data_IF_291757783660
#
_entry.id   IF_291757783660
#
_cell.length_a   1.000
_cell.length_b   1.000
_cell.length_c   1.000
_cell.angle_alpha   90.00
_cell.angle_beta   90.00
_cell.angle_gamma   90.00
#
_symmetry.space_group_name_H-M   'P 1'
#
loop_
_entity.id
_entity.type
_entity.pdbx_description
1 polymer ?
#
# COMPACT_ATOMS: atom_id res chain seq x y z
N UNK A 1 22.62 51.69 58.10
CA UNK A 1 21.77 50.12 57.81
C UNK A 1 20.52 50.77 56.77
N UNK A 2 20.76 50.63 55.41
CA UNK A 2 19.34 50.07 54.65
C UNK A 2 20.18 49.74 53.35
N UNK A 3 19.75 48.35 53.51
CA UNK A 3 19.41 47.37 52.38
C UNK A 3 19.50 48.05 50.94
N UNK A 4 20.18 47.19 49.72
CA UNK A 4 20.36 47.09 48.88
C UNK A 4 19.22 45.47 48.71
N UNK A 5 18.02 46.30 47.49
CA UNK A 5 17.57 45.01 46.81
C UNK A 5 17.44 44.98 45.27
N UNK A 6 17.88 44.19 44.69
CA UNK A 6 17.70 43.90 43.52
C UNK A 6 16.73 44.24 41.82
N UNK A 7 17.74 44.95 41.16
CA UNK A 7 16.45 45.09 40.20
C UNK A 7 15.39 43.84 39.50
N UNK A 8 14.75 44.09 38.53
CA UNK A 8 13.97 43.14 37.92
C UNK A 8 13.83 41.51 37.46
N UNK A 9 13.50 40.40 37.81
CA UNK A 9 13.87 39.40 37.27
C UNK A 9 12.65 38.92 36.71
N UNK A 10 13.30 39.45 35.14
CA UNK A 10 11.98 39.13 34.01
C UNK A 10 11.78 37.34 34.40
N UNK A 11 10.36 37.21 34.06
CA UNK A 11 9.46 36.09 34.04
C UNK A 11 10.19 35.49 33.14
N UNK A 12 10.46 33.63 33.27
CA UNK A 12 10.94 32.91 32.51
C UNK A 12 9.76 32.70 31.37
N UNK A 13 9.95 32.99 30.05
CA UNK A 13 9.19 33.18 28.42
C UNK A 13 9.38 31.82 28.37
N UNK A 14 7.82 31.53 28.10
CA UNK A 14 7.62 30.26 27.22
C UNK A 14 8.64 28.84 26.84
N UNK A 15 8.01 27.99 27.53
CA UNK A 15 8.75 26.92 26.65
C UNK A 15 8.69 26.88 25.35
N UNK A 16 9.80 26.32 24.87
CA UNK A 16 9.92 26.22 23.49
C UNK A 16 8.43 25.45 22.79
N UNK A 17 7.76 26.12 21.77
CA UNK A 17 6.70 24.96 21.09
C UNK A 17 7.23 24.62 19.91
N UNK A 18 7.88 23.31 20.37
CA UNK A 18 8.73 22.64 19.64
C UNK A 18 8.73 20.73 19.98
N UNK A 19 6.85 21.20 20.78
CA UNK A 19 7.05 19.91 20.47
C UNK A 19 6.24 19.76 18.95
N UNK A 20 6.94 19.53 18.24
CA UNK A 20 6.63 19.13 16.25
C UNK A 20 5.69 17.83 16.99
N UNK A 21 4.59 17.34 16.85
CA UNK A 21 4.32 16.36 17.01
C UNK A 21 5.14 15.28 15.96
N UNK A 22 5.73 14.63 17.24
CA UNK A 22 6.18 13.36 16.52
C UNK A 22 5.65 12.23 15.26
N UNK A 23 5.41 12.02 13.93
CA UNK A 23 4.51 11.55 13.55
C UNK A 23 4.40 10.53 13.76
N UNK A 24 3.21 9.85 13.89
CA UNK A 24 2.89 8.41 15.11
C UNK A 24 4.24 7.76 14.39
N UNK A 25 4.40 6.58 15.31
CA UNK A 25 5.32 5.47 14.33
C UNK A 25 5.02 4.88 13.56
N UNK A 26 5.23 4.49 12.36
CA UNK A 26 4.56 3.73 11.42
C UNK A 26 4.66 2.12 11.72
N UNK A 27 3.75 1.58 11.19
CA UNK A 27 3.39 0.12 11.86
C UNK A 27 4.16 -0.71 10.73
N UNK A 28 4.89 -1.14 10.85
CA UNK A 28 5.71 -2.09 10.40
C UNK A 28 5.29 -3.86 10.28
N UNK A 29 4.65 -4.02 11.35
CA UNK A 29 3.64 -5.02 11.75
C UNK A 29 2.61 -5.22 10.72
N UNK A 30 1.65 -4.27 10.20
CA UNK A 30 0.74 -3.82 9.65
C UNK A 30 1.23 -4.18 8.08
N UNK A 31 2.22 -3.54 7.71
CA UNK A 31 3.16 -3.31 6.86
C UNK A 31 3.68 -5.22 6.31
N UNK A 32 4.45 -5.55 7.12
CA UNK A 32 4.68 -6.67 6.89
C UNK A 32 3.69 -8.00 6.24
N UNK A 33 2.79 -7.75 6.85
CA UNK A 33 1.69 -8.80 6.99
C UNK A 33 0.50 -8.62 5.61
N UNK A 34 0.42 -6.62 4.91
CA UNK A 34 0.17 -6.29 3.76
C UNK A 34 0.88 -6.59 2.96
N UNK A 35 1.97 -6.49 3.13
CA UNK A 35 3.24 -7.04 1.51
C UNK A 35 2.93 -8.15 1.37
N UNK A 36 3.47 -9.12 2.39
CA UNK A 36 2.96 -10.80 2.66
C UNK A 36 1.67 -11.19 1.77
N UNK A 37 0.71 -10.51 2.12
CA UNK A 37 -0.72 -10.88 1.45
C UNK A 37 -0.74 -10.18 -0.35
N UNK A 38 -0.01 -9.15 -0.18
CA UNK A 38 -0.27 -8.62 -1.79
C UNK A 38 0.76 -9.79 -2.49
N UNK A 39 1.91 -10.18 -2.36
CA UNK A 39 2.60 -11.37 -2.93
C UNK A 39 1.45 -12.58 -2.95
N UNK A 40 1.13 -13.10 -2.52
CA UNK A 40 0.09 -13.79 -2.62
C UNK A 40 -1.11 -13.50 -4.10
N UNK A 41 -1.76 -12.24 -4.05
CA UNK A 41 -2.97 -11.97 -5.11
C UNK A 41 -2.15 -11.97 -6.25
N UNK A 42 -0.40 -11.37 -6.32
CA UNK A 42 0.57 -11.10 -7.28
C UNK A 42 0.82 -12.55 -7.90
N UNK A 43 1.42 -13.62 -7.11
CA UNK A 43 1.45 -14.96 -7.28
C UNK A 43 -0.06 -15.74 -8.12
N UNK A 44 -1.30 -15.53 -7.52
CA UNK A 44 -2.12 -16.52 -8.24
C UNK A 44 -2.77 -15.24 -9.31
N UNK A 45 -2.72 -14.25 -9.58
CA UNK A 45 -3.10 -13.56 -10.83
C UNK A 45 -1.93 -14.55 -11.82
N UNK A 46 -0.63 -14.65 -11.58
CA UNK A 46 -0.02 -15.59 -12.05
C UNK A 46 -0.12 -16.49 -12.67
N UNK A 47 -0.59 -17.46 -11.68
CA UNK A 47 -1.42 -18.66 -11.60
C UNK A 47 -2.62 -18.89 -12.67
N UNK A 48 -3.48 -18.06 -12.20
CA UNK A 48 -4.40 -17.65 -13.82
C UNK A 48 -4.43 -17.25 -14.77
N UNK A 49 -2.97 -16.41 -14.83
CA UNK A 49 -2.83 -16.58 -16.62
C UNK A 49 -2.10 -17.91 -17.43
N UNK A 50 -1.21 -18.62 -16.93
CA UNK A 50 -0.76 -19.50 -16.50
C UNK A 50 -1.86 -21.07 -16.84
N UNK A 51 -2.57 -21.38 -16.35
CA UNK A 51 -4.39 -21.55 -16.25
C UNK A 51 -5.43 -21.18 -17.31
N UNK A 52 -5.08 -20.14 -17.81
CA UNK A 52 -5.98 -19.92 -18.96
C UNK A 52 -5.29 -19.82 -20.05
N UNK A 53 -4.26 -20.42 -20.64
CA UNK A 53 -3.39 -20.90 -21.64
C UNK A 53 -2.46 -19.41 -22.22
N UNK A 54 -2.36 -18.48 -20.87
CA UNK A 54 -1.51 -17.30 -21.45
C UNK A 54 0.07 -18.11 -21.36
N UNK A 55 0.35 -17.68 -22.64
CA UNK A 55 2.24 -18.28 -22.32
C UNK A 55 2.98 -16.93 -20.93
N UNK A 56 3.48 -17.82 -20.09
CA UNK A 56 4.31 -16.61 -19.53
C UNK A 56 5.75 -16.97 -19.88
N UNK A 57 6.13 -17.28 -21.11
CA UNK A 57 7.51 -17.41 -21.28
C UNK A 57 8.01 -16.26 -21.62
N UNK A 58 8.76 -15.78 -20.31
CA UNK A 58 9.25 -14.34 -20.39
C UNK A 58 10.52 -14.66 -19.94
N UNK A 59 11.54 -14.71 -20.20
CA UNK A 59 12.84 -14.55 -18.74
C UNK A 59 12.71 -13.18 -17.90
N UNK A 60 11.72 -12.51 -17.69
CA UNK A 60 11.44 -11.35 -16.90
C UNK A 60 10.38 -11.29 -16.33
N UNK A 61 10.10 -11.06 -15.35
CA UNK A 61 9.03 -11.11 -14.43
C UNK A 61 8.62 -10.01 -15.13
N UNK A 62 6.92 -10.30 -15.27
CA UNK A 62 5.95 -8.89 -15.78
C UNK A 62 5.57 -7.79 -14.76
N UNK A 63 5.32 -7.09 -15.53
CA UNK A 63 4.80 -5.85 -14.55
C UNK A 63 3.24 -6.36 -13.98
N UNK A 64 2.72 -5.88 -13.18
CA UNK A 64 1.62 -6.17 -12.39
C UNK A 64 0.05 -5.83 -13.54
N UNK A 65 0.77 -4.44 -14.56
CA UNK A 65 -0.02 -3.89 -15.08
C UNK A 65 -0.18 -4.81 -16.62
N UNK A 66 0.60 -5.05 -16.98
CA UNK A 66 1.08 -6.47 -18.07
C UNK A 66 0.50 -7.45 -17.78
N UNK A 67 0.58 -8.17 -16.83
CA UNK A 67 0.26 -9.54 -15.96
C UNK A 67 -1.94 -9.52 -16.15
N UNK A 68 -2.03 -8.12 -15.66
CA UNK A 68 -3.67 -7.75 -15.39
C UNK A 68 -4.61 -7.52 -16.96
N UNK A 69 -3.51 -6.47 -17.94
CA UNK A 69 -3.74 -6.73 -19.14
C UNK A 69 -4.07 -7.73 -19.74
N UNK A 70 -3.27 -9.23 -19.75
CA UNK A 70 -3.32 -10.53 -20.57
C UNK A 70 -4.35 -11.35 -19.36
N UNK A 71 -4.46 -11.39 -18.38
CA UNK A 71 -5.73 -11.62 -17.78
C UNK A 71 -6.68 -10.81 -18.40
N UNK A 72 -7.14 -9.91 -18.57
CA UNK A 72 -7.93 -9.32 -19.47
C UNK A 72 -8.73 -9.78 -20.78
N UNK A 73 -7.36 -10.56 -21.60
CA UNK A 73 -7.61 -10.70 -22.63
C UNK A 73 -7.73 -12.31 -22.65
N UNK A 74 -8.03 -13.34 -21.54
CA UNK A 74 -8.29 -14.53 -22.09
C UNK A 74 -9.91 -14.98 -22.02
N UNK A 75 -10.10 -16.01 -22.12
CA UNK A 75 -11.87 -16.26 -22.44
C UNK A 75 -12.05 -17.06 -20.80
N UNK A 76 -12.84 -16.45 -20.58
CA UNK A 76 -13.57 -15.89 -18.75
C UNK A 76 -14.70 -16.89 -19.13
N UNK A 77 -15.33 -17.37 -20.31
CA UNK A 77 -16.66 -17.87 -20.73
C UNK A 77 -17.62 -16.87 -19.48
N UNK A 78 -18.91 -17.69 -18.06
CA UNK A 78 -19.39 -17.12 -17.69
C UNK A 78 -18.84 -16.41 -16.59
N UNK A 79 -17.54 -16.71 -16.63
CA UNK A 79 -17.15 -15.76 -15.56
C UNK A 79 -16.09 -14.22 -15.69
N UNK A 80 -17.11 -13.54 -16.98
CA UNK A 80 -16.37 -12.47 -17.37
C UNK A 80 -15.95 -10.90 -16.94
N UNK A 81 -17.84 -11.00 -15.99
CA UNK A 81 -18.02 -9.95 -15.40
C UNK A 81 -17.81 -9.89 -13.96
N UNK A 82 -17.30 -11.24 -13.34
CA UNK A 82 -16.41 -11.04 -12.38
C UNK A 82 -14.66 -11.11 -12.24
N UNK A 83 -14.37 -11.39 -13.42
CA UNK A 83 -12.97 -10.82 -14.19
C UNK A 83 -12.55 -10.02 -13.92
N UNK A 84 -13.43 -8.93 -14.58
CA UNK A 84 -13.52 -7.67 -14.97
C UNK A 84 -12.93 -6.82 -13.94
N UNK A 85 -14.72 -7.29 -12.89
CA UNK A 85 -14.57 -6.24 -11.53
C UNK A 85 -13.20 -6.78 -10.82
N UNK A 86 -12.91 -7.75 -10.63
CA UNK A 86 -10.78 -8.03 -9.81
C UNK A 86 -10.29 -7.68 -10.70
N UNK A 87 -10.11 -7.63 -12.05
CA UNK A 87 -8.67 -6.67 -12.41
C UNK A 87 -9.05 -5.06 -12.71
N UNK A 88 -10.29 -4.24 -12.20
CA UNK A 88 -10.71 -3.34 -11.90
C UNK A 88 -10.50 -2.85 -10.53
N UNK A 89 -10.81 -3.77 -10.06
CA UNK A 89 -10.58 -3.64 -8.48
C UNK A 89 -8.91 -3.58 -7.78
N UNK A 90 -7.94 -4.46 -8.64
CA UNK A 90 -7.08 -4.76 -9.01
C UNK A 90 -5.48 -3.61 -8.97
N UNK A 91 -6.57 -2.76 -9.89
CA UNK A 91 -5.52 -1.93 -10.31
C UNK A 91 -5.41 -0.65 -9.31
N UNK A 92 -7.05 -0.65 -8.88
CA UNK A 92 -7.50 0.48 -8.02
C UNK A 92 -6.63 0.34 -6.65
N UNK A 93 -6.72 -1.05 -6.25
CA UNK A 93 -5.85 -0.92 -4.95
C UNK A 93 -4.40 -1.22 -5.18
N UNK A 94 -4.28 -1.48 -6.19
CA UNK A 94 -2.45 -0.84 -6.68
C UNK A 94 -2.00 0.59 -6.34
N UNK A 95 -3.04 1.55 -6.89
CA UNK A 95 -2.98 2.95 -6.62
C UNK A 95 -2.66 3.08 -5.53
N UNK A 96 -3.49 2.41 -4.44
CA UNK A 96 -3.55 2.73 -2.99
C UNK A 96 -2.52 2.58 -2.43
N UNK A 97 -2.07 1.29 -2.50
CA UNK A 97 -0.95 0.75 -2.25
C UNK A 97 0.23 1.64 -2.01
N UNK A 98 0.22 2.35 -3.47
CA UNK A 98 1.69 3.05 -3.96
C UNK A 98 1.82 4.43 -3.30
N UNK A 99 0.76 4.86 -3.10
CA UNK A 99 0.31 6.20 -2.18
C UNK A 99 0.78 5.74 -0.70
N UNK A 100 -0.04 4.93 0.33
CA UNK A 100 0.41 4.07 1.30
C UNK A 100 1.67 4.02 1.71
N UNK A 101 2.26 3.33 0.68
CA UNK A 101 3.75 3.14 0.63
C UNK A 101 5.09 4.01 1.05
N UNK A 102 4.63 4.91 0.00
CA UNK A 102 5.21 6.58 -0.24
C UNK A 102 4.64 7.48 1.18
N UNK A 103 3.40 7.64 1.73
CA UNK A 103 3.75 7.76 2.97
C UNK A 103 4.17 7.33 3.82
N UNK A 104 4.25 5.86 4.19
CA UNK A 104 4.96 5.55 4.94
C UNK A 104 6.55 5.82 5.13
N UNK A 105 7.18 5.22 3.88
CA UNK A 105 8.27 6.30 3.24
C UNK A 105 8.67 7.57 3.75
N UNK A 106 7.75 8.93 3.53
CA UNK A 106 8.14 9.71 4.19
C UNK A 106 7.98 9.76 5.33
N UNK A 107 7.00 9.21 5.90
CA UNK A 107 7.35 9.24 7.75
C UNK A 107 8.16 8.54 8.44
N UNK A 108 8.62 7.82 7.78
CA UNK A 108 10.52 7.41 7.87
C UNK A 108 11.32 7.86 7.78
N UNK A 109 11.38 8.78 6.57
CA UNK A 109 12.40 9.66 6.56
C UNK A 109 12.21 10.90 7.56
N UNK A 110 11.16 11.39 7.61
CA UNK A 110 11.08 12.55 8.79
C UNK A 110 11.10 12.15 9.84
N UNK A 111 11.05 10.69 10.09
CA UNK A 111 11.77 10.45 12.17
C UNK A 111 12.96 10.41 11.95
N UNK A 112 13.74 10.02 11.02
CA UNK A 112 15.30 9.95 10.70
C UNK A 112 15.86 11.02 11.02
N UNK A 113 15.48 12.44 10.76
CA UNK A 113 15.49 13.35 9.99
C UNK A 113 16.00 14.00 9.27
N UNK A 114 15.44 13.15 7.86
CA UNK A 114 16.06 13.07 6.12
C UNK A 114 14.87 13.51 5.75
N UNK A 115 14.01 14.31 6.39
CA UNK A 115 13.20 15.26 5.63
C UNK A 115 13.01 15.78 4.41
N UNK A 116 14.30 16.33 4.16
CA UNK A 116 14.85 16.75 3.27
C UNK A 116 15.25 15.85 2.02
N UNK A 117 14.91 14.65 1.79
CA UNK A 117 15.01 13.60 1.00
C UNK A 117 13.27 13.30 0.52
N UNK A 118 12.62 14.13 1.02
CA UNK A 118 11.35 13.47 0.96
C UNK A 118 10.61 13.75 -0.84
N UNK A 119 10.23 13.24 -1.17
CA UNK A 119 9.67 13.26 -3.42
C UNK A 119 8.48 14.15 -2.95
N UNK A 120 8.75 15.33 -3.47
CA UNK A 120 7.56 16.42 -4.10
C UNK A 120 6.68 15.95 -4.40
N UNK A 121 5.40 15.74 -3.95
CA UNK A 121 4.23 15.47 -4.70
C UNK A 121 3.07 14.34 -4.08
N UNK A 122 2.69 14.27 -2.78
CA UNK A 122 2.31 13.49 -2.25
C UNK A 122 1.64 14.25 -1.26
N UNK A 123 0.21 14.44 -1.54
CA UNK A 123 -0.63 14.83 -0.69
C UNK A 123 -0.78 14.40 0.68
N UNK A 124 -0.59 14.93 2.15
CA UNK A 124 -1.17 14.58 3.08
C UNK A 124 -2.36 13.38 2.85
N UNK A 125 -2.17 12.31 3.95
CA UNK A 125 -3.13 11.22 3.60
C UNK A 125 -4.28 11.79 4.98
N UNK A 126 -5.23 11.51 4.56
CA UNK A 126 -6.44 11.76 5.46
C UNK A 126 -6.34 10.15 6.33
N UNK A 127 -6.88 10.14 7.72
CA UNK A 127 -6.26 9.25 8.39
C UNK A 127 -7.52 7.63 8.30
N UNK A 128 -8.06 7.58 7.35
CA UNK A 128 -9.09 6.44 7.23
C UNK A 128 -8.67 5.55 5.95
N UNK A 129 -7.37 4.96 5.82
CA UNK A 129 -6.78 4.30 5.18
C UNK A 129 -5.92 3.43 5.54
N UNK A 130 -5.89 2.63 6.30
CA UNK A 130 -5.23 2.19 7.84
C UNK A 130 -4.70 0.97 6.56
N UNK A 131 -3.13 0.34 6.85
CA UNK A 131 -2.85 -0.62 5.95
C UNK A 131 -3.66 -1.55 6.47
N UNK A 132 -4.12 -2.24 7.47
CA UNK A 132 -5.55 -3.03 7.92
C UNK A 132 -6.46 -2.80 6.47
N UNK A 133 -7.03 -1.86 6.47
CA UNK A 133 -7.97 -1.68 5.48
C UNK A 133 -7.54 -2.25 4.01
N UNK A 134 -6.05 -1.78 3.81
CA UNK A 134 -5.86 -2.41 2.37
C UNK A 134 -5.04 -4.06 3.14
N UNK A 135 -4.76 -4.29 3.56
CA UNK A 135 -4.54 -5.55 3.80
C UNK A 135 -5.89 -6.56 3.60
N UNK A 136 -7.07 -5.80 4.49
CA UNK A 136 -8.66 -6.58 4.07
C UNK A 136 -8.91 -6.72 2.84
N UNK A 137 -8.74 -6.16 2.22
CA UNK A 137 -8.82 -5.53 0.77
C UNK A 137 -8.25 -6.43 -0.18
N UNK A 138 -7.22 -6.73 -0.18
CA UNK A 138 -6.44 -7.57 -0.71
C UNK A 138 -6.49 -9.07 -0.47
N UNK A 139 -7.19 -9.23 0.55
CA UNK A 139 -7.39 -10.51 1.39
C UNK A 139 -8.93 -11.22 0.65
N UNK A 140 -9.69 -10.27 0.05
CA UNK A 140 -11.10 -10.22 -0.65
C UNK A 140 -10.75 -10.95 -2.08
N UNK A 141 -9.47 -9.86 -2.56
CA UNK A 141 -9.39 -10.18 -4.03
C UNK A 141 -8.39 -11.40 -4.05
N UNK A 142 -7.38 -11.67 -3.03
CA UNK A 142 -6.73 -13.40 -3.11
C UNK A 142 -7.96 -14.02 -3.03
N UNK A 143 -9.05 -14.35 -2.48
CA UNK A 143 -9.62 -15.32 -2.80
C UNK A 143 -10.60 -15.39 -3.95
N UNK A 144 -10.67 -14.00 -4.54
CA UNK A 144 -11.92 -13.68 -5.89
C UNK A 144 -10.73 -14.53 -6.42
N UNK A 145 -9.44 -14.07 -6.64
CA UNK A 145 -8.70 -14.82 -8.07
C UNK A 145 -8.70 -16.40 -7.59
N UNK A 146 -8.70 -17.08 -6.36
CA UNK A 146 -8.08 -18.12 -6.34
C UNK A 146 -9.87 -18.68 -6.76
N UNK A 147 -10.69 -18.01 -6.62
CA UNK A 147 -11.84 -18.73 -7.42
C UNK A 147 -12.13 -18.56 -8.79
N UNK A 148 -11.41 -17.45 -9.27
CA UNK A 148 -11.20 -17.24 -10.88
C UNK A 148 -10.48 -18.40 -11.44
N UNK A 149 -9.15 -18.67 -10.95
CA UNK A 149 -8.27 -19.98 -10.55
C UNK A 149 -9.20 -21.31 -11.23
N UNK A 150 -9.48 -21.64 -9.84
CA UNK A 150 -10.48 -22.83 -9.95
C UNK A 150 -11.53 -23.33 -11.21
N UNK A 151 -12.34 -21.93 -11.70
CA UNK A 151 -12.91 -21.70 -12.72
C UNK A 151 -12.50 -21.94 -13.94
N UNK A 152 -11.13 -21.35 -14.10
CA UNK A 152 -10.17 -21.12 -15.50
C UNK A 152 -9.32 -22.79 -15.68
N UNK A 153 -9.26 -23.82 -14.87
CA UNK A 153 -8.57 -24.82 -14.39
C UNK A 153 -9.76 -26.04 -14.78
N UNK A 154 -11.16 -25.66 -14.36
CA UNK A 154 -12.32 -26.07 -14.97
C UNK A 154 -12.51 -26.09 -16.31
N UNK A 155 -12.44 -24.92 -16.74
CA UNK A 155 -12.97 -24.92 -18.33
C UNK A 155 -11.74 -25.32 -19.46
N UNK A 156 -10.49 -25.57 -19.00
CA UNK A 156 -9.28 -25.95 -19.54
C UNK A 156 -9.55 -27.57 -19.47
N UNK A 157 -10.42 -28.10 -19.00
CA UNK A 157 -10.34 -29.97 -18.69
C UNK A 157 -11.02 -30.30 -19.52
#
# INVERSE_FOLDING_TARGET
>A
MNTLEVGPGARPTGAPPHACPTPRAPDYHALGTFSETWAFLEYFIDRCLQAGGGETASDRPLSLAARLDALERLDHGSQGVEAAALISDTRALADRRQNALQDLARASLQRMGLGQFDIDGALPHDGDKTLEALHMRTCDLVRRTVMLLCALQKAGR
#
